data_IF_987365716229
#
_entry.id   IF_987365716229
#
_cell.length_a   1.000
_cell.length_b   1.000
_cell.length_c   1.000
_cell.angle_alpha   90.00
_cell.angle_beta   90.00
_cell.angle_gamma   90.00
#
_symmetry.space_group_name_H-M   'P 1'
#
loop_
_entity.id
_entity.type
_entity.pdbx_description
1 polymer ?
#
# COMPACT_ATOMS: atom_id res chain seq x y z
N UNK A 1 -19.42 -7.41 11.20
CA UNK A 1 -18.79 -8.90 11.51
C UNK A 1 -17.82 -9.06 10.23
N UNK A 2 -16.20 -8.82 10.76
CA UNK A 2 -14.99 -9.05 10.47
C UNK A 2 -14.94 -10.55 10.34
N UNK A 3 -14.57 -10.69 8.98
CA UNK A 3 -14.60 -12.31 8.99
C UNK A 3 -12.33 -12.81 8.98
N UNK A 4 -12.02 -13.06 10.00
CA UNK A 4 -11.08 -13.92 10.53
C UNK A 4 -9.99 -14.13 9.42
N UNK A 5 -10.08 -14.57 8.50
CA UNK A 5 -8.80 -15.23 7.50
C UNK A 5 -8.24 -13.89 6.65
N UNK A 6 -9.37 -12.57 6.65
CA UNK A 6 -8.69 -11.63 5.77
C UNK A 6 -7.60 -11.02 6.19
N UNK A 7 -7.12 -10.90 7.70
CA UNK A 7 -6.12 -9.76 7.50
C UNK A 7 -4.70 -10.56 7.53
N UNK A 8 -4.51 -11.80 8.22
CA UNK A 8 -2.73 -12.42 7.17
C UNK A 8 -3.11 -12.48 6.37
N UNK A 9 -3.42 -12.24 5.62
CA UNK A 9 -2.78 -12.54 3.80
C UNK A 9 -3.05 -10.78 3.38
N UNK A 10 -3.81 -10.41 3.76
CA UNK A 10 -3.75 -8.55 3.33
C UNK A 10 -2.49 -8.06 4.14
N UNK A 11 -1.61 -8.58 5.28
CA UNK A 11 -0.47 -8.72 5.57
C UNK A 11 0.60 -9.03 4.63
N UNK A 12 0.36 -10.42 4.75
CA UNK A 12 1.41 -11.17 3.37
C UNK A 12 1.12 -10.68 1.75
N UNK A 13 0.38 -10.01 1.66
CA UNK A 13 0.10 -8.91 0.21
C UNK A 13 0.53 -7.80 0.37
N UNK A 14 0.22 -6.72 1.63
CA UNK A 14 0.60 -5.53 1.77
C UNK A 14 1.85 -5.14 2.60
N UNK A 15 1.98 -6.04 2.91
CA UNK A 15 3.09 -6.21 4.03
C UNK A 15 4.59 -5.95 3.59
N UNK A 16 5.75 -5.84 4.08
CA UNK A 16 7.15 -6.11 3.61
C UNK A 16 7.75 -7.53 3.68
N UNK A 17 8.18 -7.67 2.64
CA UNK A 17 9.25 -9.05 2.60
C UNK A 17 10.63 -8.73 3.32
N UNK A 18 11.13 -10.34 3.07
CA UNK A 18 12.87 -9.94 3.57
C UNK A 18 13.64 -9.86 2.40
N UNK A 19 13.10 -9.71 1.23
CA UNK A 19 13.91 -8.78 -0.28
C UNK A 19 13.43 -7.44 -0.35
N UNK A 20 12.36 -6.75 0.01
CA UNK A 20 11.68 -5.79 0.14
C UNK A 20 12.57 -4.45 0.39
N UNK A 21 13.37 -3.78 -0.99
CA UNK A 21 14.14 -2.64 -0.83
C UNK A 21 13.83 -1.08 -1.20
N UNK A 22 12.50 -1.41 -0.76
CA UNK A 22 11.71 -0.07 -0.63
C UNK A 22 10.35 -0.54 0.44
N UNK A 23 10.15 0.48 1.41
CA UNK A 23 9.01 0.12 2.43
C UNK A 23 8.46 1.61 2.64
N UNK A 24 7.37 1.50 2.78
CA UNK A 24 6.15 2.60 3.05
C UNK A 24 5.94 2.52 4.52
N UNK A 25 6.56 3.62 5.38
CA UNK A 25 6.09 3.53 6.78
C UNK A 25 5.60 4.61 6.85
N UNK A 26 4.14 3.81 7.46
CA UNK A 26 3.01 4.23 7.92
C UNK A 26 2.82 4.54 9.30
N UNK A 27 2.43 5.74 10.43
CA UNK A 27 1.96 5.96 11.45
C UNK A 27 1.47 6.84 11.88
N UNK A 28 0.19 6.67 12.77
CA UNK A 28 -1.00 7.42 12.65
C UNK A 28 -0.69 7.88 14.33
N UNK A 29 -0.78 9.48 14.27
CA UNK A 29 -0.79 9.82 15.73
C UNK A 29 0.69 9.89 16.46
N UNK A 30 1.71 10.29 15.64
CA UNK A 30 3.17 10.03 15.49
C UNK A 30 3.67 11.33 16.09
N UNK A 31 4.32 11.40 17.30
CA UNK A 31 5.34 12.78 17.82
C UNK A 31 6.33 12.64 16.84
N UNK A 32 7.01 14.16 16.74
CA UNK A 32 8.52 13.97 16.43
C UNK A 32 9.78 13.31 16.96
N UNK A 33 9.58 12.76 17.89
CA UNK A 33 10.27 12.10 18.56
C UNK A 33 10.23 10.38 18.21
N UNK A 34 8.80 9.90 17.76
CA UNK A 34 8.66 8.59 17.71
C UNK A 34 8.88 8.26 16.03
N UNK A 35 8.72 9.39 15.19
CA UNK A 35 9.14 9.64 13.61
C UNK A 35 10.70 9.27 13.65
N UNK A 36 11.50 9.91 14.59
CA UNK A 36 13.02 9.82 14.53
C UNK A 36 13.48 8.69 15.05
N UNK A 37 12.90 8.05 16.15
CA UNK A 37 13.01 6.63 16.59
C UNK A 37 12.51 5.55 15.65
N UNK A 38 11.59 5.58 14.53
CA UNK A 38 11.31 4.79 13.29
C UNK A 38 12.29 4.70 12.30
N UNK A 39 12.90 6.12 12.01
CA UNK A 39 13.53 5.95 11.37
C UNK A 39 15.01 5.72 11.64
N UNK A 40 15.33 5.53 12.80
CA UNK A 40 16.47 4.66 13.48
C UNK A 40 16.45 2.84 13.18
N UNK A 41 15.09 2.49 12.99
CA UNK A 41 14.90 1.38 12.75
C UNK A 41 15.56 0.87 11.38
N UNK A 42 15.25 1.58 10.15
CA UNK A 42 15.12 1.38 9.26
C UNK A 42 16.96 2.06 8.34
N UNK A 43 17.60 0.83 7.81
CA UNK A 43 18.53 0.88 7.38
C UNK A 43 18.21 1.25 5.72
N UNK A 44 18.60 2.44 5.93
CA UNK A 44 18.07 2.99 4.31
C UNK A 44 18.26 4.12 4.24
N UNK A 45 17.51 4.94 3.17
CA UNK A 45 17.80 6.81 2.71
C UNK A 45 16.02 7.03 2.77
N UNK A 46 15.58 7.62 3.49
CA UNK A 46 14.25 8.50 3.26
C UNK A 46 14.24 9.15 2.45
N UNK A 47 13.14 8.91 1.38
CA UNK A 47 12.76 9.50 0.13
C UNK A 47 11.61 10.07 0.22
N UNK A 48 11.30 11.41 -0.78
CA UNK A 48 9.92 11.97 -0.21
C UNK A 48 9.04 11.03 -1.06
N UNK A 49 7.90 11.22 -0.35
CA UNK A 49 6.61 10.32 -1.18
C UNK A 49 6.37 10.97 -2.53
N UNK A 50 6.56 12.13 -3.17
CA UNK A 50 6.28 12.04 -4.69
C UNK A 50 7.15 10.60 -5.67
N UNK A 51 8.12 10.38 -5.26
CA UNK A 51 8.60 9.37 -5.69
C UNK A 51 8.13 7.89 -6.03
N UNK A 52 7.11 7.77 -5.03
CA UNK A 52 5.83 6.97 -4.86
C UNK A 52 5.27 6.45 -6.26
N UNK A 53 4.83 7.23 -6.88
CA UNK A 53 4.05 6.76 -8.21
C UNK A 53 5.17 6.28 -8.57
N UNK A 54 5.80 6.90 -9.56
CA UNK A 54 7.20 6.27 -10.17
C UNK A 54 7.96 5.03 -9.81
N UNK A 55 7.52 4.40 -8.59
CA UNK A 55 7.86 3.43 -8.13
C UNK A 55 6.92 2.29 -7.56
N UNK A 56 5.66 2.90 -7.92
CA UNK A 56 4.32 2.29 -7.60
C UNK A 56 4.98 0.89 -8.79
N UNK A 57 4.50 -0.28 -8.76
CA UNK A 57 4.59 -1.15 -9.61
C UNK A 57 2.97 -1.82 -10.08
N UNK A 58 3.01 -0.79 -10.95
CA UNK A 58 0.81 -0.25 -11.42
C UNK A 58 0.49 -1.42 -11.93
N UNK A 59 1.44 -2.30 -12.24
CA UNK A 59 0.96 -4.25 -13.28
C UNK A 59 0.36 -4.99 -12.26
N UNK A 60 0.71 -5.05 -10.56
CA UNK A 60 1.04 -5.95 -9.58
C UNK A 60 -0.25 -5.04 -9.05
N UNK A 61 -0.71 -3.76 -8.90
CA UNK A 61 -1.74 -2.93 -8.33
C UNK A 61 -2.97 -3.48 -9.03
N UNK A 62 -2.72 -3.94 -10.36
CA UNK A 62 -4.17 -3.80 -11.42
C UNK A 62 -4.37 -5.12 -11.03
N UNK A 63 -3.59 -6.04 -11.16
CA UNK A 63 -3.71 -7.59 -10.94
C UNK A 63 -4.40 -7.84 -9.55
N UNK A 64 -2.93 -7.01 -8.66
CA UNK A 64 -4.07 -7.09 -7.01
C UNK A 64 -5.58 -7.17 -6.91
N UNK A 65 -5.88 -5.62 -7.02
CA UNK A 65 -7.06 -5.09 -7.26
C UNK A 65 -8.12 -5.27 -8.04
N UNK A 66 -7.86 -6.24 -8.71
CA UNK A 66 -8.62 -7.40 -10.15
C UNK A 66 -9.18 -5.84 -11.01
N UNK A 67 -8.19 -5.11 -11.05
CA UNK A 67 -9.17 -3.88 -12.26
C UNK A 67 -8.72 -3.85 -13.39
N UNK A 68 -9.98 -3.94 -14.22
CA UNK A 68 -10.27 -4.43 -15.79
C UNK A 68 -9.75 -3.07 -16.94
N UNK A 69 -9.01 -3.39 -17.65
CA UNK A 69 -8.51 -2.25 -18.56
C UNK A 69 -10.16 -1.42 -18.98
N UNK A 70 -10.82 -2.07 -19.05
CA UNK A 70 -12.31 -1.43 -19.94
C UNK A 70 -12.79 -0.36 -18.50
N UNK A 71 -12.26 -0.85 -17.25
CA UNK A 71 -12.81 0.39 -15.57
C UNK A 71 -12.20 1.50 -16.04
N UNK A 72 -10.64 1.15 -15.84
CA UNK A 72 -9.68 2.24 -16.39
C UNK A 72 -10.21 3.61 -17.39
N UNK A 73 -10.89 2.60 -18.57
CA UNK A 73 -11.40 3.83 -19.34
C UNK A 73 -12.47 4.61 -19.13
N UNK A 74 -13.42 4.46 -17.86
CA UNK A 74 -14.27 5.27 -17.70
C UNK A 74 -13.75 5.80 -16.02
N UNK A 75 -12.87 5.50 -15.29
CA UNK A 75 -12.64 6.19 -14.07
C UNK A 75 -11.12 5.79 -13.93
N UNK A 76 -10.19 6.60 -12.83
CA UNK A 76 -8.76 6.61 -12.64
C UNK A 76 -8.22 5.35 -11.84
N UNK A 77 -7.51 5.13 -11.80
CA UNK A 77 -6.72 4.09 -11.19
C UNK A 77 -7.18 4.55 -9.75
N UNK A 78 -6.55 5.37 -9.21
CA UNK A 78 -6.73 5.49 -7.73
C UNK A 78 -8.08 5.75 -7.34
N UNK A 79 -9.65 6.01 -8.15
CA UNK A 79 -10.78 5.44 -7.69
C UNK A 79 -11.26 4.51 -8.14
N UNK A 80 -11.08 3.65 -8.61
CA UNK A 80 -11.32 2.36 -8.43
C UNK A 80 -10.76 1.41 -7.59
N UNK A 81 -9.53 1.79 -7.07
CA UNK A 81 -8.83 1.42 -6.30
C UNK A 81 -9.83 1.57 -4.75
N UNK A 82 -9.62 3.22 -4.52
CA UNK A 82 -10.74 3.68 -3.46
C UNK A 82 -11.74 3.29 -3.54
N UNK A 83 -12.70 2.84 -4.35
CA UNK A 83 -14.32 1.76 -4.33
C UNK A 83 -13.97 0.65 -3.96
N UNK A 84 -12.99 0.04 -4.72
CA UNK A 84 -12.58 -1.79 -3.59
C UNK A 84 -12.29 -1.76 -2.28
N UNK A 85 -11.95 -0.53 -1.71
CA UNK A 85 -11.06 0.14 -0.58
C UNK A 85 -12.41 0.06 0.20
N UNK A 86 -13.51 1.02 -0.42
CA UNK A 86 -14.43 1.28 0.53
C UNK A 86 -15.60 0.29 0.60
N UNK A 87 -15.58 -0.25 -0.21
CA UNK A 87 -16.44 -1.27 -0.66
C UNK A 87 -16.15 -3.48 0.19
N UNK A 88 -15.03 -2.94 0.63
CA UNK A 88 -14.11 -4.21 1.52
C UNK A 88 -13.77 -5.31 0.21
N UNK A 89 -14.06 -4.82 -0.61
CA UNK A 89 -13.97 -6.11 -2.11
C UNK A 89 -12.57 -6.10 -2.62
N UNK A 90 -11.91 -5.52 -1.72
CA UNK A 90 -10.04 -5.41 -1.87
C UNK A 90 -9.40 -6.80 -1.38
N UNK A 91 -10.25 -7.97 -1.64
CA UNK A 91 -9.64 -9.57 -1.03
C UNK A 91 -9.82 -10.48 -2.37
#
# INVERSE_FOLDING_TARGET
>A
MVRRGEITESFKRCGISDDSTYVLVARFDASLDQINAVEKLIDGKKIDLEELDGRANKSQILKHYKISASELGISSLADAITCRIASRDAL
#
